data_IF_723668377520
#
_entry.id   IF_723668377520
#
_cell.length_a   1.000
_cell.length_b   1.000
_cell.length_c   1.000
_cell.angle_alpha   90.00
_cell.angle_beta   90.00
_cell.angle_gamma   90.00
#
_symmetry.space_group_name_H-M   'P 1'
#
loop_
_entity.id
_entity.type
_entity.pdbx_description
1 polymer ?
#
# COMPACT_ATOMS: atom_id res chain seq x y z
N UNK A 1 -16.16 -19.63 3.56
CA UNK A 1 -15.51 -17.90 2.19
C UNK A 1 -14.85 -17.26 3.56
N UNK A 2 -13.59 -17.76 3.44
CA UNK A 2 -12.39 -16.66 4.51
C UNK A 2 -12.30 -15.68 3.92
N UNK A 3 -12.90 -14.08 4.42
CA UNK A 3 -12.23 -12.82 3.87
C UNK A 3 -10.87 -12.58 3.62
N UNK A 4 -10.16 -12.18 2.72
CA UNK A 4 -8.64 -11.91 2.43
C UNK A 4 -8.50 -10.80 3.30
N UNK A 5 -7.22 -11.27 4.34
CA UNK A 5 -6.96 -10.94 5.08
C UNK A 5 -6.65 -9.39 4.98
N UNK A 6 -6.36 -8.85 4.05
CA UNK A 6 -6.44 -7.61 3.67
C UNK A 6 -7.22 -6.34 3.42
N UNK A 7 -8.82 -7.03 3.46
CA UNK A 7 -9.91 -6.64 3.74
C UNK A 7 -10.34 -5.62 5.20
N UNK A 8 -9.65 -6.67 6.25
CA UNK A 8 -9.37 -6.75 7.91
C UNK A 8 -8.45 -5.41 7.80
N UNK A 9 -7.51 -4.94 7.11
CA UNK A 9 -6.52 -4.09 7.91
C UNK A 9 -6.92 -2.78 6.95
N UNK A 10 -8.03 -2.44 5.91
CA UNK A 10 -8.54 -1.05 5.73
C UNK A 10 -9.73 -1.20 6.74
N UNK A 11 -10.62 -1.98 7.67
CA UNK A 11 -10.96 -1.76 9.01
C UNK A 11 -10.81 -1.08 9.75
N UNK A 12 -8.99 -1.80 9.45
CA UNK A 12 -7.74 -1.65 10.93
C UNK A 12 -7.48 -0.01 10.62
N UNK A 13 -7.28 0.65 9.33
CA UNK A 13 -6.47 1.74 9.10
C UNK A 13 -7.84 2.93 9.40
N UNK A 14 -9.00 2.86 9.18
CA UNK A 14 -10.28 3.86 9.74
C UNK A 14 -10.26 3.92 10.99
N UNK A 15 -10.29 3.10 12.02
CA UNK A 15 -10.40 3.73 13.43
C UNK A 15 -8.87 4.02 13.99
N UNK A 16 -7.56 3.75 13.11
CA UNK A 16 -6.71 4.40 13.27
C UNK A 16 -6.16 5.81 13.20
N UNK A 17 -6.96 5.86 12.24
CA UNK A 17 -7.43 7.70 11.08
C UNK A 17 -7.86 8.35 12.19
N UNK A 18 -8.89 7.74 12.48
CA UNK A 18 -10.31 8.46 13.05
C UNK A 18 -9.56 8.98 15.11
N UNK A 19 -8.63 7.66 15.26
CA UNK A 19 -8.23 8.25 16.57
C UNK A 19 -7.02 9.19 16.07
N UNK A 20 -6.57 9.25 15.67
CA UNK A 20 -5.14 10.07 15.31
C UNK A 20 -5.93 11.42 14.90
N UNK A 21 -6.70 11.49 13.87
CA UNK A 21 -7.70 12.97 13.70
C UNK A 21 -8.10 13.65 14.75
N UNK A 22 -8.68 12.81 15.63
CA UNK A 22 -9.68 13.08 16.67
C UNK A 22 -9.06 13.70 18.09
N UNK A 23 -7.97 12.99 18.51
CA UNK A 23 -6.86 12.94 19.47
C UNK A 23 -6.14 14.43 19.07
N UNK A 24 -5.90 14.75 17.64
CA UNK A 24 -4.76 15.64 16.88
C UNK A 24 -5.83 16.92 17.19
N UNK A 25 -7.06 17.04 16.91
CA UNK A 25 -8.15 17.92 16.57
C UNK A 25 -8.29 18.61 17.94
N UNK A 26 -8.55 17.20 19.11
CA UNK A 26 -8.51 17.82 20.80
C UNK A 26 -7.62 18.22 21.16
N UNK A 27 -5.90 17.73 20.97
CA UNK A 27 -5.14 18.57 21.40
C UNK A 27 -4.71 19.81 20.95
N UNK A 28 -5.16 20.43 19.63
CA UNK A 28 -4.79 21.46 19.05
C UNK A 28 -5.64 22.62 19.30
N UNK A 29 -7.44 22.16 20.06
CA UNK A 29 -8.44 22.81 20.16
C UNK A 29 -7.87 23.19 21.93
N UNK A 30 -7.49 22.14 22.68
CA UNK A 30 -7.10 22.46 24.07
C UNK A 30 -6.67 23.73 24.17
N UNK A 31 -5.16 23.90 24.54
CA UNK A 31 -4.50 25.10 24.60
C UNK A 31 -3.23 25.42 23.49
N UNK A 32 -2.90 26.68 23.78
CA UNK A 32 -1.84 27.17 22.98
C UNK A 32 -0.36 26.64 23.28
N UNK A 33 -0.29 26.08 23.66
CA UNK A 33 1.09 25.20 24.30
C UNK A 33 0.86 23.92 23.59
N UNK A 34 -0.28 23.32 23.77
CA UNK A 34 -0.40 22.08 23.52
C UNK A 34 -0.84 21.84 21.96
N UNK A 35 -1.47 23.11 21.14
CA UNK A 35 -0.93 22.95 19.49
C UNK A 35 -0.03 22.33 18.64
N UNK A 36 1.12 22.50 19.18
CA UNK A 36 1.90 21.98 18.21
C UNK A 36 1.84 20.08 18.23
N UNK A 37 2.03 19.76 19.77
CA UNK A 37 1.69 18.79 19.26
C UNK A 37 0.53 17.83 19.08
N UNK A 38 -1.09 18.72 19.13
CA UNK A 38 -1.94 18.29 18.34
C UNK A 38 -1.89 18.54 16.40
N UNK A 39 -1.01 19.48 15.95
CA UNK A 39 -0.64 19.51 14.69
C UNK A 39 0.31 18.69 14.00
N UNK A 40 1.32 17.49 15.12
CA UNK A 40 1.62 16.73 14.94
C UNK A 40 1.08 15.52 14.61
N UNK A 41 -0.29 14.92 15.93
CA UNK A 41 -0.94 14.40 15.93
C UNK A 41 -1.77 13.93 14.65
N UNK A 42 -2.19 15.42 14.16
CA UNK A 42 -3.20 15.70 13.09
C UNK A 42 -2.66 15.30 12.14
N UNK A 43 -1.00 15.33 11.89
CA UNK A 43 0.34 15.24 10.55
C UNK A 43 0.03 13.32 10.26
N UNK A 44 -0.17 12.87 11.33
CA UNK A 44 0.14 11.65 11.54
C UNK A 44 -1.37 11.13 11.15
N UNK A 45 -2.81 11.51 11.52
CA UNK A 45 -3.76 11.24 10.87
C UNK A 45 -3.46 11.16 9.22
N UNK A 46 -3.25 12.39 9.08
CA UNK A 46 -3.43 12.51 7.62
C UNK A 46 -2.67 11.90 6.81
N UNK A 47 -1.76 11.64 7.18
CA UNK A 47 -0.86 10.22 6.85
C UNK A 47 -1.70 8.83 6.82
N UNK A 48 -2.42 8.59 7.33
CA UNK A 48 -3.14 7.13 7.45
C UNK A 48 -4.28 7.41 6.66
N UNK A 49 -4.77 8.37 7.23
CA UNK A 49 -6.24 8.82 5.69
C UNK A 49 -5.59 8.59 4.14
N UNK A 50 -4.75 9.39 4.03
CA UNK A 50 -3.57 9.12 2.52
C UNK A 50 -3.70 7.90 1.86
N UNK A 51 -3.74 7.16 2.88
CA UNK A 51 -2.72 5.68 2.83
C UNK A 51 -4.29 4.92 2.71
N UNK A 52 -5.02 5.40 3.36
CA UNK A 52 -6.34 4.62 3.32
C UNK A 52 -7.28 4.66 1.93
N UNK A 53 -6.94 6.13 1.62
CA UNK A 53 -7.23 6.38 -0.18
C UNK A 53 -6.61 5.81 -1.14
N UNK A 54 -5.34 5.71 -1.02
CA UNK A 54 -4.16 4.83 -2.02
C UNK A 54 -4.79 3.27 -2.43
N UNK A 55 -4.80 2.67 -0.83
CA UNK A 55 -5.45 1.49 -1.09
C UNK A 55 -6.72 1.15 -1.61
N UNK A 56 -7.65 1.94 -0.95
CA UNK A 56 -9.27 2.16 -1.91
C UNK A 56 -9.16 2.27 -3.74
N UNK A 57 -7.81 3.17 -3.75
CA UNK A 57 -8.07 3.04 -5.57
C UNK A 57 -7.47 2.16 -6.09
N UNK A 58 -6.42 0.92 -5.51
CA UNK A 58 -5.94 -0.36 -5.94
C UNK A 58 -6.90 -1.40 -5.80
N UNK A 59 -8.03 -0.63 -4.68
CA UNK A 59 -8.78 -2.09 -4.73
C UNK A 59 -9.72 -3.03 -6.58
N UNK A 60 -9.65 -1.94 -7.09
CA UNK A 60 -10.51 -2.31 -8.29
C UNK A 60 -9.46 -3.41 -9.17
N UNK A 61 -8.02 -2.87 -9.09
CA UNK A 61 -7.11 -4.23 -9.83
C UNK A 61 -7.03 -5.30 -8.94
N UNK A 62 -7.31 -5.82 -8.13
CA UNK A 62 -7.50 -6.81 -7.91
C UNK A 62 -8.10 -8.13 -7.93
N UNK A 63 -9.35 -7.24 -8.38
CA UNK A 63 -10.52 -8.03 -8.85
C UNK A 63 -10.12 -7.99 -10.76
N UNK A 64 -9.77 -7.19 -11.08
CA UNK A 64 -9.34 -7.19 -12.88
C UNK A 64 -9.13 -8.07 -13.51
N UNK A 65 -9.66 -8.98 -14.35
CA UNK A 65 -9.14 -10.39 -14.55
C UNK A 65 -8.12 -10.25 -15.48
N UNK A 66 -7.73 -8.82 -16.11
CA UNK A 66 -6.89 -8.82 -16.96
C UNK A 66 -5.68 -8.71 -16.36
N UNK A 67 -6.03 -8.23 -15.32
CA UNK A 67 -4.63 -7.69 -14.22
C UNK A 67 -4.11 -8.51 -14.02
N UNK A 68 -5.21 -9.53 -13.37
CA UNK A 68 -4.82 -10.79 -12.42
C UNK A 68 -4.12 -11.97 -13.60
N UNK A 69 -4.43 -12.23 -15.07
CA UNK A 69 -4.37 -13.01 -16.15
C UNK A 69 -2.58 -12.49 -16.37
N UNK A 70 -2.37 -10.94 -16.96
CA UNK A 70 -1.05 -10.53 -16.99
C UNK A 70 0.04 -10.78 -15.40
N UNK A 71 -0.65 -10.99 -14.14
CA UNK A 71 0.16 -11.41 -12.98
C UNK A 71 0.81 -12.86 -13.15
N UNK A 72 -0.71 -13.79 -12.96
CA UNK A 72 -0.65 -14.80 -13.32
C UNK A 72 0.78 -14.93 -14.19
N UNK A 73 0.52 -14.37 -15.57
CA UNK A 73 1.57 -15.20 -16.26
C UNK A 73 3.13 -14.70 -16.46
N UNK A 74 3.13 -13.10 -15.43
CA UNK A 74 4.44 -12.69 -15.27
C UNK A 74 5.28 -13.81 -13.75
N UNK A 75 4.29 -14.52 -13.39
CA UNK A 75 4.88 -15.29 -12.06
C UNK A 75 5.35 -16.27 -12.30
N UNK A 76 5.36 -17.25 -13.99
CA UNK A 76 6.06 -18.23 -14.16
C UNK A 76 7.64 -18.01 -14.41
N UNK A 77 7.91 -16.71 -14.36
CA UNK A 77 9.66 -16.52 -14.28
C UNK A 77 9.28 -15.60 -13.20
N UNK A 78 10.35 -15.92 -12.06
CA UNK A 78 10.43 -14.78 -10.69
C UNK A 78 10.81 -13.57 -11.08
N UNK A 79 12.24 -14.16 -12.20
CA UNK A 79 13.36 -12.96 -12.72
C UNK A 79 12.36 -11.87 -13.79
N UNK A 80 11.28 -12.19 -14.45
CA UNK A 80 10.75 -11.10 -15.12
C UNK A 80 9.38 -10.67 -13.86
N UNK A 81 9.35 -11.28 -13.04
CA UNK A 81 8.49 -10.58 -11.94
C UNK A 81 8.70 -9.44 -11.34
N UNK A 82 10.41 -9.36 -10.91
CA UNK A 82 10.96 -8.31 -10.30
C UNK A 82 11.22 -7.03 -11.03
N UNK A 83 11.75 -7.33 -12.65
CA UNK A 83 11.34 -6.37 -13.28
C UNK A 83 10.23 -5.54 -13.92
N UNK A 84 9.43 -6.50 -14.09
CA UNK A 84 8.26 -6.02 -13.84
C UNK A 84 7.19 -4.92 -13.24
N UNK A 85 7.49 -5.96 -11.99
CA UNK A 85 7.41 -4.92 -10.77
C UNK A 85 8.15 -3.87 -9.98
N UNK A 86 8.99 -3.54 -10.76
CA UNK A 86 10.10 -2.61 -10.71
C UNK A 86 9.79 -1.47 -11.47
N UNK A 87 9.50 -1.81 -12.53
CA UNK A 87 8.83 -0.85 -13.96
C UNK A 87 7.83 -0.36 -13.62
N UNK A 88 6.52 -1.12 -12.88
CA UNK A 88 5.15 -0.74 -12.72
C UNK A 88 5.54 0.19 -11.31
N UNK A 89 6.27 -0.09 -10.17
CA UNK A 89 6.08 0.59 -9.19
C UNK A 89 7.00 1.53 -9.71
N UNK A 90 7.55 2.14 -10.54
CA UNK A 90 8.99 3.13 -10.71
C UNK A 90 7.63 4.51 -11.95
N UNK A 91 6.58 3.70 -12.45
CA UNK A 91 5.60 4.82 -12.96
C UNK A 91 4.59 4.76 -11.85
N UNK A 92 3.81 3.76 -11.49
CA UNK A 92 2.46 4.10 -10.06
C UNK A 92 3.17 4.83 -8.69
N UNK A 93 4.68 5.08 -8.69
CA UNK A 93 5.33 5.00 -7.70
C UNK A 93 4.73 5.05 -6.24
N UNK A 94 3.75 3.87 -6.34
CA UNK A 94 3.14 3.56 -5.05
C UNK A 94 3.82 1.54 -5.04
N UNK A 95 4.95 1.49 -4.42
CA UNK A 95 5.47 0.15 -3.52
C UNK A 95 4.51 -0.75 -2.92
N UNK A 96 4.24 0.12 -1.71
CA UNK A 96 3.16 -0.50 -0.87
C UNK A 96 1.83 -1.02 -1.19
N UNK A 97 1.62 -0.98 -1.93
CA UNK A 97 0.21 -1.46 -2.80
C UNK A 97 0.22 -2.26 -3.69
N UNK A 98 1.86 -2.36 -4.48
CA UNK A 98 2.38 -2.82 -5.37
C UNK A 98 2.70 -4.51 -4.34
N UNK A 99 3.35 -4.18 -3.33
CA UNK A 99 3.40 -5.20 -2.23
C UNK A 99 2.35 -5.55 -1.35
N UNK A 100 1.59 -5.16 -0.84
CA UNK A 100 0.12 -5.58 -0.68
C UNK A 100 -0.49 -6.44 -1.38
N UNK A 101 -0.68 -5.80 -2.65
CA UNK A 101 -1.50 -6.96 -3.83
C UNK A 101 -0.52 -8.25 -3.83
N UNK A 102 0.45 -8.41 -4.32
CA UNK A 102 1.84 -9.44 -4.50
C UNK A 102 1.29 -10.61 -2.98
N UNK A 103 0.82 -9.83 -1.95
CA UNK A 103 0.88 -10.62 -0.85
C UNK A 103 -0.52 -10.87 -0.41
N UNK A 104 -1.38 -10.50 -1.16
CA UNK A 104 -2.73 -11.24 -1.00
C UNK A 104 -2.84 -11.82 -1.67
N UNK A 105 -2.63 -11.82 -3.39
CA UNK A 105 -2.67 -12.83 -3.95
C UNK A 105 -1.72 -13.91 -3.83
N UNK A 106 -0.32 -14.23 -3.24
CA UNK A 106 0.00 -15.52 -2.86
C UNK A 106 -0.69 -15.91 -1.48
N UNK A 107 -1.42 -15.35 -0.71
CA UNK A 107 -2.21 -15.63 0.29
C UNK A 107 -2.93 -16.44 0.20
N UNK A 108 -3.90 -15.64 -1.16
CA UNK A 108 -5.21 -16.65 -1.76
C UNK A 108 -4.53 -17.96 -2.90
N UNK A 109 -3.46 -18.06 -3.01
CA UNK A 109 -3.36 -18.98 -3.89
C UNK A 109 -3.24 -18.87 -5.26
N UNK A 110 -3.42 -17.25 -5.85
CA UNK A 110 -3.02 -17.16 -6.86
C UNK A 110 -2.07 -16.72 -8.13
N UNK A 111 -0.74 -16.17 -6.99
CA UNK A 111 0.35 -16.57 -7.45
C UNK A 111 1.59 -17.82 -7.11
N UNK A 112 2.51 -18.20 -7.21
CA UNK A 112 3.16 -18.55 -5.70
C UNK A 112 3.88 -17.81 -5.16
N UNK A 113 4.24 -18.63 -3.69
CA UNK A 113 5.38 -17.56 -3.10
C UNK A 113 6.45 -16.79 -3.63
N UNK A 114 7.62 -17.34 -4.33
CA UNK A 114 8.35 -17.18 -4.89
C UNK A 114 7.94 -16.14 -5.81
N UNK A 115 6.94 -16.29 -6.58
CA UNK A 115 6.58 -15.12 -7.62
C UNK A 115 6.36 -13.73 -6.82
N UNK A 116 5.51 -14.27 -5.27
CA UNK A 116 5.02 -12.96 -4.40
C UNK A 116 5.96 -12.16 -3.83
N UNK A 117 7.36 -12.92 -3.60
CA UNK A 117 8.71 -13.09 -3.18
C UNK A 117 9.54 -11.55 -4.10
N UNK A 118 9.23 -12.06 -5.43
CA UNK A 118 9.92 -11.84 -6.52
C UNK A 118 9.31 -10.46 -7.09
N UNK A 119 7.80 -9.54 -6.67
CA UNK A 119 7.31 -9.11 -6.99
C UNK A 119 7.87 -8.11 -5.77
N UNK A 120 7.58 -8.57 -4.62
CA UNK A 120 8.06 -7.98 -3.41
C UNK A 120 9.48 -7.10 -3.88
N UNK A 121 10.51 -7.65 -3.86
CA UNK A 121 12.15 -7.52 -4.24
C UNK A 121 11.56 -6.63 -5.72
N UNK A 122 11.21 -6.62 -6.56
CA UNK A 122 10.99 -5.79 -7.73
C UNK A 122 10.36 -4.18 -7.23
N UNK A 123 9.36 -4.22 -6.42
CA UNK A 123 8.76 -2.84 -5.85
C UNK A 123 9.80 -2.33 -5.02
N UNK A 124 10.31 -3.01 -4.49
CA UNK A 124 11.92 -2.04 -3.47
C UNK A 124 12.50 -1.53 -4.79
N UNK A 125 12.83 -2.46 -5.74
CA UNK A 125 14.12 -1.58 -6.53
C UNK A 125 13.44 -0.95 -7.69
N UNK A 126 12.16 -0.62 -8.03
CA UNK A 126 11.43 0.59 -8.69
C UNK A 126 11.46 1.91 -7.72
N UNK A 127 11.06 1.56 -6.51
CA UNK A 127 11.05 2.63 -5.35
C UNK A 127 12.48 3.45 -5.82
N UNK A 128 13.43 2.83 -5.77
CA UNK A 128 14.75 3.88 -6.22
C UNK A 128 14.89 4.46 -7.24
N UNK A 129 14.46 4.18 -8.35
CA UNK A 129 14.52 4.71 -9.87
C UNK A 129 13.51 6.03 -9.16
N UNK A 130 12.15 5.74 -8.66
CA UNK A 130 11.16 6.88 -8.70
C UNK A 130 11.90 7.49 -7.45
N UNK A 131 12.32 7.86 -6.76
CA UNK A 131 13.71 8.47 -5.56
C UNK A 131 14.66 9.40 -6.57
N UNK A 132 15.27 8.44 -7.12
CA UNK A 132 15.90 9.36 -8.69
C UNK A 132 15.49 10.41 -9.33
N UNK A 133 14.59 10.08 -9.80
CA UNK A 133 13.60 11.06 -10.90
C UNK A 133 13.33 12.60 -10.16
N UNK A 134 12.81 12.38 -8.93
CA UNK A 134 12.58 13.61 -8.17
C UNK A 134 13.48 14.48 -7.32
N UNK A 135 14.97 13.82 -7.32
CA UNK A 135 15.89 14.35 -6.42
C UNK A 135 16.33 15.50 -7.49
#
# INVERSE_FOLDING_TARGET
MERPLLFSSLHLALPITLAFVTLGVLLFLMNVKMRAYGSIVLGFGFVFFGMGIMTAAMEPLQTDPVFMEYLAAISEQPLLAVVVAALFTAIVQNSAATIALAMALAANGSISLEAGVAIVYGANFGTVFTASSQA
#
